data_IF_060127567511
#
_entry.id   IF_060127567511
#
_cell.length_a   1.000
_cell.length_b   1.000
_cell.length_c   1.000
_cell.angle_alpha   90.00
_cell.angle_beta   90.00
_cell.angle_gamma   90.00
#
_symmetry.space_group_name_H-M   'P 1'
#
loop_
_entity.id
_entity.type
_entity.pdbx_description
1 polymer ?
#
# COMPACT_ATOMS: atom_id res chain seq x y z
N UNK A 1 -6.84 28.62 -11.74
CA UNK A 1 -5.72 27.92 -12.62
C UNK A 1 -5.55 26.60 -12.93
N UNK A 2 -5.38 26.83 -14.26
CA UNK A 2 -5.13 25.64 -14.80
C UNK A 2 -4.15 24.32 -14.48
N UNK A 3 -4.77 23.07 -13.64
CA UNK A 3 -3.53 22.43 -13.33
C UNK A 3 -2.93 21.38 -14.49
N UNK A 4 -1.58 21.77 -14.67
CA UNK A 4 -0.94 20.98 -15.53
C UNK A 4 -1.57 19.34 -15.60
N UNK A 5 -1.28 18.69 -16.81
CA UNK A 5 -1.41 17.46 -17.25
C UNK A 5 -0.20 16.57 -16.38
N UNK A 6 1.03 17.02 -15.89
CA UNK A 6 2.11 17.09 -14.92
C UNK A 6 1.97 16.58 -13.97
N UNK A 7 1.59 17.59 -13.53
CA UNK A 7 0.89 17.03 -11.71
C UNK A 7 0.03 16.04 -12.01
N UNK A 8 -0.93 16.15 -12.27
CA UNK A 8 -2.12 14.75 -12.33
C UNK A 8 -1.38 13.55 -12.90
N UNK A 9 -0.26 13.41 -13.77
CA UNK A 9 0.72 12.71 -14.20
C UNK A 9 1.35 12.09 -12.79
N UNK A 10 1.86 13.08 -12.08
CA UNK A 10 2.69 12.65 -11.36
C UNK A 10 2.50 12.40 -9.96
N UNK A 11 1.31 12.67 -9.54
CA UNK A 11 0.16 12.30 -8.64
C UNK A 11 -0.23 10.77 -9.04
N UNK A 12 -0.45 10.62 -9.82
CA UNK A 12 -1.21 8.86 -10.28
C UNK A 12 0.31 7.87 -10.51
N UNK A 13 1.91 8.63 -10.83
CA UNK A 13 3.02 7.53 -10.51
C UNK A 13 2.67 7.33 -8.63
N UNK A 14 2.62 8.14 -8.30
CA UNK A 14 3.14 8.63 -6.64
C UNK A 14 2.19 7.27 -6.21
N UNK A 15 0.52 7.37 -6.26
CA UNK A 15 -0.16 6.61 -6.36
C UNK A 15 1.01 5.23 -6.26
N UNK A 16 0.68 5.10 -7.51
CA UNK A 16 1.36 3.57 -7.66
C UNK A 16 2.30 3.33 -6.98
N UNK A 17 3.07 4.39 -7.13
CA UNK A 17 4.47 3.73 -6.48
C UNK A 17 4.53 3.56 -4.71
N UNK A 18 3.33 4.29 -4.11
CA UNK A 18 2.69 3.74 -2.85
C UNK A 18 1.89 2.64 -2.65
N UNK A 19 1.51 2.36 -3.52
CA UNK A 19 0.77 0.89 -3.11
C UNK A 19 1.89 -0.50 -3.75
N UNK A 20 2.76 -0.07 -4.95
CA UNK A 20 3.80 -1.04 -4.88
C UNK A 20 4.75 -1.47 -3.85
N UNK A 21 4.72 -0.28 -3.06
CA UNK A 21 5.45 -0.11 -1.31
C UNK A 21 5.21 -0.65 -0.80
N UNK A 22 3.10 -0.44 -0.54
CA UNK A 22 2.97 -0.98 0.46
C UNK A 22 2.63 -2.09 0.51
N UNK A 23 2.50 -2.98 -1.01
CA UNK A 23 2.18 -4.38 -1.29
C UNK A 23 4.04 -5.55 -0.99
N UNK A 24 4.42 -4.72 -0.86
CA UNK A 24 6.18 -5.30 -0.55
C UNK A 24 6.49 -5.64 0.69
N UNK A 25 5.74 -4.03 1.61
CA UNK A 25 5.81 -3.70 2.53
C UNK A 25 4.83 -5.01 3.63
N UNK A 26 3.69 -5.15 3.58
CA UNK A 26 2.50 -5.96 3.92
C UNK A 26 3.17 -7.70 3.78
N UNK A 27 3.79 -8.29 2.07
CA UNK A 27 4.87 -8.93 2.23
C UNK A 27 6.13 -9.63 3.04
N UNK A 28 6.73 -8.31 3.07
CA UNK A 28 7.78 -8.68 4.87
C UNK A 28 7.19 -8.51 6.24
N UNK A 29 6.02 -8.40 6.11
CA UNK A 29 5.16 -8.42 7.09
C UNK A 29 4.16 -9.34 7.38
N UNK A 30 4.77 -10.52 6.50
CA UNK A 30 3.82 -12.05 6.90
C UNK A 30 4.82 -12.33 6.47
N UNK A 31 5.30 -13.78 7.83
CA UNK A 31 5.97 -15.07 7.59
C UNK A 31 5.55 -15.85 8.37
N UNK A 32 5.60 -16.90 7.31
CA UNK A 32 4.51 -18.53 7.34
C UNK A 32 6.14 -19.19 7.82
N UNK A 33 5.81 -19.65 8.61
CA UNK A 33 7.27 -20.96 9.24
C UNK A 33 7.06 -22.21 8.74
N UNK A 34 7.30 -23.23 9.03
CA UNK A 34 6.18 -24.42 9.14
C UNK A 34 7.64 -25.09 10.07
N UNK A 35 6.66 -25.71 11.33
CA UNK A 35 8.05 -26.43 12.27
C UNK A 35 7.54 -28.03 12.84
N UNK A 36 8.45 -28.75 11.79
CA UNK A 36 8.62 -30.16 11.81
C UNK A 36 7.94 -30.92 13.55
N UNK A 37 7.34 -32.15 13.25
CA UNK A 37 6.79 -32.23 14.64
C UNK A 37 7.85 -32.74 15.31
N UNK A 38 7.64 -32.81 16.22
CA UNK A 38 9.36 -32.91 17.69
C UNK A 38 8.57 -33.48 18.75
N UNK A 39 8.94 -34.96 18.70
CA UNK A 39 8.28 -35.99 19.99
C UNK A 39 6.79 -36.02 19.74
N UNK A 40 6.03 -35.83 20.95
CA UNK A 40 5.05 -35.76 21.03
C UNK A 40 3.86 -34.24 20.31
N UNK A 41 4.90 -33.71 19.61
CA UNK A 41 4.59 -32.32 19.15
C UNK A 41 4.57 -32.58 18.18
N UNK A 42 2.64 -32.16 17.06
CA UNK A 42 2.55 -32.40 15.95
C UNK A 42 3.27 -31.03 15.23
N UNK A 43 3.55 -31.51 13.89
CA UNK A 43 3.74 -30.42 12.72
C UNK A 43 2.86 -29.18 13.05
N UNK A 44 3.13 -27.97 13.10
CA UNK A 44 2.16 -26.85 12.64
C UNK A 44 3.32 -26.17 12.34
N UNK A 45 1.99 -25.10 11.44
CA UNK A 45 2.32 -23.77 10.62
C UNK A 45 2.33 -22.88 11.65
N UNK A 46 3.19 -21.77 11.99
CA UNK A 46 2.89 -20.20 12.59
C UNK A 46 3.33 -19.34 11.51
N UNK A 47 2.64 -18.16 11.84
CA UNK A 47 2.32 -17.01 10.91
C UNK A 47 2.90 -16.01 12.13
N UNK A 48 4.11 -15.19 11.35
CA UNK A 48 4.74 -14.11 12.53
C UNK A 48 4.06 -13.10 11.58
N UNK A 49 3.36 -11.88 12.45
CA UNK A 49 2.98 -10.54 12.14
C UNK A 49 4.22 -9.77 12.48
N UNK A 50 4.95 -9.01 11.63
CA UNK A 50 6.02 -8.26 11.88
C UNK A 50 5.55 -6.86 11.77
N UNK A 51 5.42 -6.10 12.66
CA UNK A 51 4.51 -5.11 13.15
C UNK A 51 5.00 -3.41 12.01
N UNK A 52 6.60 -3.29 12.34
CA UNK A 52 6.73 -2.26 11.56
C UNK A 52 6.35 -2.31 10.22
N UNK A 53 6.30 -3.65 9.25
CA UNK A 53 6.32 -3.53 8.10
C UNK A 53 4.46 -3.27 7.77
N UNK A 54 3.75 -3.83 8.83
CA UNK A 54 2.46 -3.99 8.74
C UNK A 54 2.04 -2.29 8.73
N UNK A 55 2.40 -1.45 9.62
CA UNK A 55 2.61 -0.29 10.05
C UNK A 55 2.90 0.56 8.59
N UNK A 56 3.82 0.08 8.48
CA UNK A 56 4.54 0.65 7.00
C UNK A 56 3.62 0.43 5.80
N UNK A 57 2.94 -0.96 5.75
CA UNK A 57 1.92 -0.78 4.40
C UNK A 57 0.73 -0.23 4.27
N UNK A 58 0.28 0.22 5.67
CA UNK A 58 -1.00 0.70 6.16
C UNK A 58 -0.69 2.70 5.88
N UNK A 59 0.07 2.69 6.36
CA UNK A 59 0.50 4.15 5.93
C UNK A 59 0.86 4.26 4.84
N UNK A 60 1.44 3.74 3.85
CA UNK A 60 1.91 4.13 2.56
C UNK A 60 0.26 3.64 1.86
N UNK A 61 -0.74 3.20 2.04
CA UNK A 61 -1.89 2.50 1.68
C UNK A 61 -2.81 3.98 2.10
N UNK A 62 -2.47 4.36 3.02
CA UNK A 62 -3.37 5.60 3.47
C UNK A 62 -2.61 7.13 2.55
N UNK A 63 -1.66 7.11 2.44
CA UNK A 63 -1.18 8.34 1.79
C UNK A 63 -1.23 7.97 0.32
N UNK A 64 -1.28 6.53 -0.31
CA UNK A 64 -1.58 6.74 -1.96
C UNK A 64 -3.24 6.86 -2.25
N UNK A 65 -4.13 6.50 -0.83
CA UNK A 65 -5.24 6.84 -1.32
C UNK A 65 -5.87 8.33 -0.92
N UNK A 66 -4.85 9.15 -0.17
CA UNK A 66 -5.22 10.75 0.19
C UNK A 66 -4.72 11.52 -1.01
N UNK A 67 -3.77 10.73 -2.17
CA UNK A 67 -3.21 11.58 -3.42
C UNK A 67 -4.17 11.20 -4.16
N UNK A 68 -4.28 9.88 -4.21
CA UNK A 68 -5.65 9.27 -5.36
C UNK A 68 -7.28 10.34 -5.19
N UNK A 69 -7.57 10.75 -3.82
CA UNK A 69 -8.48 11.37 -3.75
C UNK A 69 -8.83 12.72 -4.62
N UNK A 70 -7.26 13.48 -3.88
CA UNK A 70 -7.21 14.95 -4.40
C UNK A 70 -6.94 15.01 -6.06
N UNK A 71 -6.36 13.97 -6.48
CA UNK A 71 -5.62 13.84 -8.35
C UNK A 71 -7.85 13.65 -8.77
N UNK A 72 -8.60 13.09 -8.28
CA UNK A 72 -9.65 12.73 -8.87
C UNK A 72 -10.43 14.14 -8.45
N UNK A 73 -10.90 14.10 -6.95
CA UNK A 73 -11.34 15.87 -6.88
C UNK A 73 -10.73 17.08 -7.89
N UNK A 74 -9.66 16.88 -8.02
CA UNK A 74 -9.16 18.06 -9.31
C UNK A 74 -9.09 17.80 -10.21
N UNK A 75 -9.25 16.80 -10.99
CA UNK A 75 -9.89 16.12 -12.30
C UNK A 75 -11.01 16.76 -12.16
N UNK A 76 -12.16 16.31 -11.43
CA UNK A 76 -13.87 16.80 -11.78
C UNK A 76 -13.57 18.28 -11.77
N UNK A 77 -13.18 18.87 -10.90
CA UNK A 77 -13.27 20.09 -10.40
C UNK A 77 -13.00 21.15 -12.40
N UNK A 78 -11.58 20.41 -12.63
CA UNK A 78 -10.98 20.74 -14.20
C UNK A 78 -11.98 20.30 -15.27
N UNK A 79 -12.82 19.68 -15.20
CA UNK A 79 -13.95 19.10 -16.37
C UNK A 79 -15.04 19.68 -15.47
N UNK A 80 -15.37 20.39 -15.04
CA UNK A 80 -16.61 20.89 -14.83
C UNK A 80 -16.38 22.80 -15.06
N UNK A 81 -15.37 23.04 -15.23
CA UNK A 81 -14.43 24.36 -15.36
C UNK A 81 -14.41 24.67 -16.70
N UNK A 82 -14.98 23.45 -17.59
CA UNK A 82 -14.35 23.36 -18.91
C UNK A 82 -15.27 23.22 -20.03
#
# INVERSE_FOLDING_TARGET
>A
MKTPITVIAVELGLVVLGLVAAVLSWRNGIQTSTFAALGEAPEFVATRYVAPWLLLAAVLLAIAGLIAIDAVTRAVRVRRHH
#
